data_IF_922600867483
#
_entry.id   IF_922600867483
#
_cell.length_a   1.000
_cell.length_b   1.000
_cell.length_c   1.000
_cell.angle_alpha   90.00
_cell.angle_beta   90.00
_cell.angle_gamma   90.00
#
_symmetry.space_group_name_H-M   'P 1'
#
loop_
_entity.id
_entity.type
_entity.pdbx_description
1 polymer ?
#
# COMPACT_ATOMS: atom_id res chain seq x y z
N UNK A 1 0.46 21.74 1.19
CA UNK A 1 0.41 20.97 0.55
C UNK A 1 -1.08 21.12 0.09
N UNK A 2 -1.99 21.33 -0.08
CA UNK A 2 -3.38 20.90 0.07
C UNK A 2 -3.72 20.09 -0.65
N UNK A 3 -3.28 18.60 -0.58
CA UNK A 3 -3.55 17.64 -1.59
C UNK A 3 -5.05 17.28 -1.72
N UNK A 4 -5.64 17.19 -2.53
CA UNK A 4 -6.80 16.70 -2.55
C UNK A 4 -7.16 14.85 -2.34
N UNK A 5 -8.10 14.67 -1.47
CA UNK A 5 -8.12 13.49 -0.71
C UNK A 5 -8.86 12.54 -1.42
N UNK A 6 -8.67 11.19 -1.69
CA UNK A 6 -9.46 10.00 -2.26
C UNK A 6 -11.56 10.44 -2.09
N UNK A 7 -11.78 10.75 -0.79
CA UNK A 7 -12.59 10.95 -0.31
C UNK A 7 -13.15 12.12 -1.35
N UNK A 8 -12.55 13.30 -1.80
CA UNK A 8 -13.33 14.13 -2.33
C UNK A 8 -13.50 13.69 -3.84
N UNK A 9 -13.11 12.53 -4.26
CA UNK A 9 -13.53 11.21 -5.73
C UNK A 9 -14.37 10.77 -5.58
N UNK A 10 -15.34 10.34 -3.80
CA UNK A 10 -16.37 8.87 -3.87
C UNK A 10 -17.29 9.20 -4.69
N UNK A 11 -17.93 8.31 -5.61
CA UNK A 11 -18.93 8.42 -6.23
C UNK A 11 -20.04 8.82 -5.72
N UNK A 12 -20.89 9.87 -5.91
CA UNK A 12 -22.12 9.80 -4.83
C UNK A 12 -23.11 8.89 -5.71
N UNK A 13 -23.09 7.76 -6.19
CA UNK A 13 -24.20 6.36 -6.68
C UNK A 13 -25.41 6.59 -5.70
N UNK A 14 -26.49 6.64 -6.30
CA UNK A 14 -27.70 6.06 -5.71
C UNK A 14 -27.29 5.24 -4.81
N UNK A 15 -27.85 5.76 -3.78
CA UNK A 15 -27.90 4.27 -2.77
C UNK A 15 -26.24 4.06 -1.39
N UNK A 16 -25.53 5.16 -1.98
CA UNK A 16 -24.19 5.02 -1.23
C UNK A 16 -24.51 6.43 -0.43
N UNK A 17 -24.09 6.01 1.06
CA UNK A 17 -24.09 7.60 2.23
C UNK A 17 -22.70 7.65 2.72
N UNK A 18 -22.78 9.32 2.52
CA UNK A 18 -21.24 9.52 2.62
C UNK A 18 -20.75 9.04 3.90
N UNK A 19 -21.42 9.00 4.78
CA UNK A 19 -21.34 8.30 5.91
C UNK A 19 -20.11 6.95 6.16
N UNK A 20 -20.49 5.71 4.78
CA UNK A 20 -19.88 4.49 4.71
C UNK A 20 -18.65 5.02 4.30
N UNK A 21 -18.54 6.02 3.79
CA UNK A 21 -16.73 6.41 2.77
C UNK A 21 -16.11 7.32 3.67
N UNK A 22 -16.61 7.78 4.82
CA UNK A 22 -15.73 8.38 5.66
C UNK A 22 -15.42 7.85 6.60
N UNK A 23 -15.73 6.29 6.67
CA UNK A 23 -14.94 5.59 7.86
C UNK A 23 -13.84 4.70 7.10
N UNK A 24 -13.77 4.66 6.05
CA UNK A 24 -12.91 4.09 4.90
C UNK A 24 -11.11 4.22 5.42
N UNK A 25 -10.35 3.91 5.79
CA UNK A 25 -8.98 4.11 5.92
C UNK A 25 -8.37 3.50 5.05
N UNK A 26 -8.02 4.26 3.48
CA UNK A 26 -7.26 3.83 2.87
C UNK A 26 -5.60 4.19 2.80
N UNK A 27 -4.97 3.05 2.73
CA UNK A 27 -3.27 3.12 2.73
C UNK A 27 -2.38 3.89 1.86
N UNK A 28 -2.48 5.47 2.14
CA UNK A 28 -1.88 6.20 1.17
C UNK A 28 -0.41 6.13 0.64
N UNK A 29 0.14 5.35 -0.38
CA UNK A 29 1.62 4.93 -0.24
C UNK A 29 2.41 6.66 -0.98
N UNK A 30 2.93 7.69 -0.28
CA UNK A 30 3.35 8.80 -0.09
C UNK A 30 4.98 8.62 -0.56
N UNK A 31 5.73 7.27 -1.08
CA UNK A 31 7.07 7.05 -1.15
C UNK A 31 6.81 5.26 -1.27
N UNK A 32 7.17 5.15 -2.62
CA UNK A 32 7.28 3.82 -3.34
C UNK A 32 7.64 3.35 -2.71
N UNK A 33 9.52 3.19 -2.59
CA UNK A 33 10.26 2.45 -1.93
C UNK A 33 10.42 2.24 -0.13
N UNK A 34 9.31 3.31 -0.17
CA UNK A 34 9.85 3.00 1.68
C UNK A 34 8.53 1.98 2.11
N UNK A 35 7.48 2.04 1.04
CA UNK A 35 6.52 1.70 1.38
C UNK A 35 6.33 -0.18 1.24
N UNK A 36 7.71 -0.42 0.10
CA UNK A 36 8.24 -1.75 -0.32
C UNK A 36 9.22 -1.73 1.17
N UNK A 37 9.48 -1.23 1.35
CA UNK A 37 10.46 -1.20 2.89
C UNK A 37 9.68 -1.75 4.45
N UNK A 38 8.98 -0.77 4.23
CA UNK A 38 7.44 -1.03 5.24
C UNK A 38 7.32 -2.23 4.93
N UNK A 39 6.73 -3.05 4.54
CA UNK A 39 6.27 -4.34 4.65
C UNK A 39 7.07 -5.45 4.42
N UNK A 40 8.17 -5.18 3.53
CA UNK A 40 9.68 -6.03 4.13
C UNK A 40 9.92 -6.54 5.22
N UNK A 41 9.61 -5.36 6.09
CA UNK A 41 10.20 -4.76 7.29
C UNK A 41 8.99 -5.70 8.44
N UNK A 42 7.59 -5.70 8.27
CA UNK A 42 6.39 -6.08 8.67
C UNK A 42 6.19 -7.81 8.68
N UNK A 43 6.89 -8.14 7.17
CA UNK A 43 6.83 -9.76 7.27
C UNK A 43 7.79 -10.44 7.78
N UNK A 44 9.40 -9.81 8.58
CA UNK A 44 10.30 -9.91 8.41
C UNK A 44 10.37 -10.13 10.34
N UNK A 45 9.49 -9.01 10.90
CA UNK A 45 9.24 -8.94 12.58
C UNK A 45 8.43 -9.95 12.85
N UNK A 46 7.08 -10.16 11.74
CA UNK A 46 5.77 -11.22 12.31
C UNK A 46 6.19 -12.27 12.59
N UNK A 47 5.62 -12.45 14.03
CA UNK A 47 5.94 -13.61 14.30
C UNK A 47 4.53 -15.27 13.85
N UNK A 48 3.84 -14.29 12.75
CA UNK A 48 3.03 -15.30 12.44
C UNK A 48 3.20 -16.21 11.10
N UNK A 49 4.28 -15.34 10.82
CA UNK A 49 4.91 -16.19 9.64
C UNK A 49 6.24 -17.30 9.78
N UNK A 50 6.51 -17.99 8.92
CA UNK A 50 7.24 -19.01 9.29
C UNK A 50 8.95 -18.60 9.23
N UNK A 51 9.99 -18.75 9.69
CA UNK A 51 11.24 -18.07 10.18
C UNK A 51 11.86 -17.87 8.77
N UNK A 52 11.89 -19.53 7.79
CA UNK A 52 12.32 -19.26 6.56
C UNK A 52 11.39 -18.50 6.03
N UNK A 53 10.58 -18.27 5.90
CA UNK A 53 9.64 -17.70 4.69
C UNK A 53 10.24 -15.90 5.62
N UNK A 54 10.77 -16.06 6.30
CA UNK A 54 10.67 -14.03 6.92
C UNK A 54 12.04 -13.81 6.55
N UNK A 55 13.05 -14.64 6.59
CA UNK A 55 14.53 -14.83 6.38
C UNK A 55 14.82 -14.81 4.92
N UNK A 56 14.06 -15.12 3.94
CA UNK A 56 14.16 -14.72 2.49
C UNK A 56 12.98 -13.67 1.95
N UNK A 57 12.03 -13.16 2.53
CA UNK A 57 11.19 -12.30 2.04
C UNK A 57 12.08 -10.75 1.43
N UNK A 58 11.65 -10.49 0.09
CA UNK A 58 12.38 -9.98 -0.33
C UNK A 58 11.60 -8.72 -1.14
N UNK A 59 11.94 -7.24 -1.44
CA UNK A 59 11.31 -6.18 -1.60
C UNK A 59 11.80 -5.72 -3.25
N UNK A 60 10.58 -5.86 -4.08
CA UNK A 60 10.59 -5.46 -5.29
C UNK A 60 10.24 -4.02 -5.69
N UNK A 61 10.37 -3.01 -6.59
CA UNK A 61 9.79 -2.35 -7.36
C UNK A 61 9.59 -2.99 -8.86
N UNK A 62 8.49 -2.83 -9.61
CA UNK A 62 8.03 -3.03 -10.83
C UNK A 62 7.97 -1.71 -11.43
N UNK A 63 8.51 -1.08 -12.73
CA UNK A 63 8.34 -0.12 -13.56
C UNK A 63 7.19 -0.28 -14.38
N UNK A 64 6.08 -0.16 -14.55
CA UNK A 64 5.06 -1.08 -15.40
C UNK A 64 5.18 -0.48 -17.08
N UNK A 65 5.55 1.01 -17.05
CA UNK A 65 5.73 1.13 -18.39
C UNK A 65 7.16 0.71 -19.11
N UNK A 66 8.61 -0.05 -18.50
CA UNK A 66 9.23 -0.55 -19.10
C UNK A 66 9.30 -1.92 -18.90
N UNK A 67 8.41 -2.63 -17.92
CA UNK A 67 8.25 -4.22 -17.42
C UNK A 67 9.29 -4.43 -16.62
N UNK A 68 10.33 -3.45 -16.22
CA UNK A 68 11.83 -3.83 -15.38
C UNK A 68 11.47 -3.84 -14.21
N UNK A 69 12.09 -4.82 -13.24
CA UNK A 69 11.77 -5.14 -11.88
C UNK A 69 13.14 -4.83 -11.11
N UNK A 70 13.13 -4.14 -10.45
CA UNK A 70 14.72 -3.79 -9.39
C UNK A 70 14.41 -4.21 -8.03
N UNK A 71 15.25 -4.74 -7.34
CA UNK A 71 15.18 -4.39 -6.03
C UNK A 71 15.27 -3.15 -5.51
N UNK A 72 14.08 -2.89 -4.25
CA UNK A 72 13.61 -1.95 -3.41
C UNK A 72 14.62 -2.11 -1.95
#
# INVERSE_FOLDING_TARGET
>A
MNGKRIHDYILKEDGVFIEDATQLVLPVITDLEQSVRADVKLLKTSRIIRRELRDHASGYLYDVKSGLVRRA
#
